data_IF_690173874444
#
_entry.id   IF_690173874444
#
_cell.length_a   1.000
_cell.length_b   1.000
_cell.length_c   1.000
_cell.angle_alpha   90.00
_cell.angle_beta   90.00
_cell.angle_gamma   90.00
#
_symmetry.space_group_name_H-M   'P 1'
#
loop_
_entity.id
_entity.type
_entity.pdbx_description
1 polymer ?
#
# COMPACT_ATOMS: atom_id res chain seq x y z
N UNK A 1 16.80 -3.18 11.80
CA UNK A 1 15.80 -4.03 11.11
C UNK A 1 15.17 -2.75 9.77
N UNK A 2 14.47 -3.55 8.73
CA UNK A 2 13.91 -2.76 7.82
C UNK A 2 12.36 -3.60 7.25
N UNK A 3 11.37 -2.51 7.34
CA UNK A 3 10.06 -3.31 6.96
C UNK A 3 9.39 -2.19 5.47
N UNK A 4 9.10 -3.54 4.62
CA UNK A 4 8.74 -2.76 3.39
C UNK A 4 7.11 -3.37 3.44
N UNK A 5 6.30 -2.10 3.01
CA UNK A 5 4.65 -2.13 2.61
C UNK A 5 5.00 -1.72 1.03
N UNK A 6 4.19 -3.13 0.78
CA UNK A 6 3.89 -3.36 -0.70
C UNK A 6 2.58 -3.62 -1.25
N UNK A 7 1.70 -2.28 -2.27
CA UNK A 7 0.58 -2.45 -2.91
C UNK A 7 0.73 -2.51 -4.09
N UNK A 8 -0.03 -3.84 -4.70
CA UNK A 8 -0.24 -4.17 -6.36
C UNK A 8 -1.50 -3.77 -6.68
N UNK A 9 -2.06 -2.41 -7.43
CA UNK A 9 -3.31 -2.24 -8.19
C UNK A 9 -3.72 -3.88 -8.92
N UNK A 10 -4.75 -4.12 -8.48
CA UNK A 10 -5.68 -4.70 -9.70
C UNK A 10 -7.27 -4.68 -10.14
N UNK A 11 -7.51 -5.42 -10.71
CA UNK A 11 -8.66 -5.59 -11.50
C UNK A 11 -9.04 -4.04 -12.28
N UNK A 12 -8.05 -3.67 -12.83
CA UNK A 12 -8.36 -2.76 -13.94
C UNK A 12 -7.11 -3.50 -15.65
N UNK A 13 -7.51 -4.03 -16.03
CA UNK A 13 -7.45 -4.89 -17.20
C UNK A 13 -6.07 -3.92 -18.26
N UNK A 14 -6.21 -2.28 -18.14
CA UNK A 14 -5.83 -1.43 -19.25
C UNK A 14 -5.18 -1.27 -18.16
N UNK A 15 -4.52 -1.02 -17.11
CA UNK A 15 -3.81 -0.64 -16.25
C UNK A 15 -2.81 -1.45 -15.33
N UNK A 16 -3.55 -2.35 -14.77
CA UNK A 16 -3.25 -3.42 -13.51
C UNK A 16 -3.92 -4.81 -13.23
N UNK A 17 -3.08 -5.98 -13.66
CA UNK A 17 -4.57 -6.99 -13.45
C UNK A 17 -4.21 -7.66 -11.58
N UNK A 18 -3.02 -7.17 -11.10
CA UNK A 18 -2.58 -7.56 -9.62
C UNK A 18 -1.49 -8.57 -10.12
N UNK A 19 -1.26 -9.12 -8.79
CA UNK A 19 -0.20 -9.76 -9.02
C UNK A 19 -0.57 -11.24 -8.79
N UNK A 20 -0.07 -12.38 -8.92
CA UNK A 20 0.01 -14.12 -8.40
C UNK A 20 0.45 -13.83 -7.12
N UNK A 21 0.16 -14.94 -6.18
CA UNK A 21 0.78 -14.83 -4.74
C UNK A 21 1.76 -14.93 -4.96
N UNK A 22 2.53 -16.29 -5.54
CA UNK A 22 3.41 -16.68 -6.06
C UNK A 22 4.75 -15.60 -6.58
N UNK A 23 4.02 -14.63 -7.45
CA UNK A 23 5.07 -13.91 -7.72
C UNK A 23 5.17 -12.40 -7.01
N UNK A 24 4.61 -12.62 -5.85
CA UNK A 24 4.57 -11.33 -5.03
C UNK A 24 5.48 -11.88 -3.80
N UNK A 25 5.56 -13.19 -3.63
CA UNK A 25 6.90 -14.14 -2.82
C UNK A 25 7.98 -13.57 -3.46
N UNK A 26 8.08 -13.83 -4.61
CA UNK A 26 9.36 -13.22 -5.59
C UNK A 26 9.95 -12.29 -5.52
N UNK A 27 8.93 -11.14 -5.47
CA UNK A 27 9.04 -9.89 -5.22
C UNK A 27 9.56 -9.40 -3.58
N UNK A 28 9.29 -10.29 -2.98
CA UNK A 28 9.48 -10.11 -1.35
C UNK A 28 11.13 -10.43 -1.26
N UNK A 29 10.99 -12.04 -1.80
CA UNK A 29 12.64 -12.37 -1.61
C UNK A 29 13.66 -11.37 -2.36
N UNK A 30 13.29 -10.87 -3.58
CA UNK A 30 13.99 -10.13 -4.52
C UNK A 30 14.18 -8.66 -3.67
N UNK A 31 13.34 -7.92 -3.20
CA UNK A 31 13.37 -6.89 -1.93
C UNK A 31 14.50 -7.51 -0.60
N UNK A 32 14.75 -8.61 -0.16
CA UNK A 32 15.83 -9.15 0.79
C UNK A 32 14.97 -8.81 1.69
N UNK A 33 13.48 -9.18 1.59
CA UNK A 33 12.86 -9.72 3.06
C UNK A 33 13.17 -11.20 3.65
N UNK A 34 13.25 -11.15 5.13
CA UNK A 34 13.07 -12.16 5.36
C UNK A 34 12.39 -12.86 6.02
N UNK A 35 11.00 -12.53 6.14
CA UNK A 35 9.75 -12.76 5.86
C UNK A 35 8.69 -11.61 5.76
N UNK A 36 7.30 -12.42 5.19
CA UNK A 36 6.54 -11.72 4.30
C UNK A 36 5.23 -11.90 4.86
N UNK A 37 4.06 -11.59 4.90
CA UNK A 37 2.96 -11.39 5.62
C UNK A 37 1.96 -10.63 4.31
N UNK A 38 1.07 -11.77 3.83
CA UNK A 38 0.18 -11.15 3.21
C UNK A 38 -1.54 -10.56 3.54
N UNK A 39 -1.69 -9.33 3.57
CA UNK A 39 -2.54 -8.65 4.16
C UNK A 39 -4.23 -8.43 3.31
N UNK A 40 -4.89 -8.59 3.88
CA UNK A 40 -6.43 -8.55 3.53
C UNK A 40 -6.40 -7.43 2.17
N UNK A 41 -7.09 -7.56 0.88
CA UNK A 41 -6.75 -6.83 -0.35
C UNK A 41 -8.44 -6.46 -0.98
N UNK A 42 -8.41 -6.51 -2.22
CA UNK A 42 -9.30 -6.33 -2.88
C UNK A 42 -9.59 -4.44 -3.38
N UNK A 43 -10.33 -4.10 -4.14
CA UNK A 43 -10.52 -2.79 -4.74
C UNK A 43 -10.36 -1.44 -3.84
N UNK A 44 -10.77 -2.01 -2.45
CA UNK A 44 -10.26 -0.50 -1.93
C UNK A 44 -9.13 -0.30 -1.16
N UNK A 45 -8.35 -1.19 -1.97
CA UNK A 45 -7.01 -1.13 -0.80
C UNK A 45 -6.27 -0.22 -1.38
N UNK A 46 -5.70 0.47 -0.78
CA UNK A 46 -5.57 1.90 -0.70
C UNK A 46 -4.30 2.29 0.59
N UNK A 47 -3.13 3.11 -0.25
CA UNK A 47 -1.91 3.09 0.61
C UNK A 47 -1.83 4.56 0.27
N UNK A 48 -1.42 5.62 1.31
CA UNK A 48 -1.56 6.85 1.55
C UNK A 48 -0.35 7.34 2.47
N UNK A 49 0.23 8.48 2.34
CA UNK A 49 1.47 9.02 2.79
C UNK A 49 1.23 10.56 2.91
N UNK A 50 1.59 11.13 4.02
CA UNK A 50 1.78 12.27 4.80
C UNK A 50 2.46 12.91 4.22
N UNK A 51 2.26 13.83 3.34
CA UNK A 51 3.14 15.22 2.75
C UNK A 51 3.21 16.34 3.65
N UNK A 52 4.46 16.84 4.01
CA UNK A 52 4.20 18.14 4.84
C UNK A 52 5.45 18.82 4.14
N UNK A 53 4.74 20.31 3.66
CA UNK A 53 6.04 21.41 3.02
C UNK A 53 5.52 22.10 3.64
N UNK A 54 6.49 23.55 3.98
CA UNK A 54 6.79 24.27 4.83
C UNK A 54 5.56 25.48 4.27
N UNK A 55 5.07 26.13 4.67
CA UNK A 55 4.08 27.37 4.90
C UNK A 55 2.73 26.81 4.32
N UNK A 56 2.47 25.03 3.91
CA UNK A 56 1.39 24.29 3.42
C UNK A 56 1.03 23.84 4.58
N UNK A 57 -0.71 23.20 4.85
CA UNK A 57 -1.31 22.17 5.87
C UNK A 57 -0.66 21.07 5.30
N UNK A 58 -0.60 20.17 6.44
CA UNK A 58 -0.75 19.06 6.44
C UNK A 58 -1.47 17.94 5.15
N UNK A 59 -1.19 17.28 4.57
CA UNK A 59 -1.68 17.09 3.48
C UNK A 59 -1.20 14.99 3.42
N UNK A 60 -2.80 14.63 2.80
CA UNK A 60 -1.98 12.67 2.45
C UNK A 60 -2.30 12.54 0.83
N UNK A 61 -1.56 11.58 0.63
CA UNK A 61 -1.21 11.48 -1.08
C UNK A 61 -1.89 10.27 -1.15
N UNK A 62 -2.33 9.92 -1.94
CA UNK A 62 -2.77 8.56 -2.02
C UNK A 62 -1.51 7.53 -3.25
N UNK A 63 -1.05 6.68 -2.92
CA UNK A 63 0.39 5.89 -3.48
C UNK A 63 -0.58 5.37 -4.84
N UNK A 64 -1.45 4.86 -4.52
CA UNK A 64 -1.89 3.74 -5.92
C UNK A 64 -3.05 4.02 -6.10
N UNK A 65 -3.44 2.96 -7.13
CA UNK A 65 -4.63 3.65 -7.80
C UNK A 65 -5.67 2.51 -7.70
N UNK A 66 -6.81 2.64 -5.95
CA UNK A 66 -7.82 1.57 -6.08
C UNK A 66 -8.74 0.99 -7.25
N UNK A 67 -9.16 0.18 -7.72
CA UNK A 67 -10.17 -0.18 -8.28
C UNK A 67 -11.42 0.42 -7.84
N UNK A 68 -12.28 0.12 -6.68
CA UNK A 68 -13.18 0.70 -6.23
C UNK A 68 -13.54 2.27 -6.34
N UNK A 69 -13.78 2.70 -6.81
CA UNK A 69 -14.20 4.16 -7.33
C UNK A 69 -15.93 4.54 -6.99
N UNK A 70 -16.39 5.20 -6.02
CA UNK A 70 -15.58 6.38 -5.39
C UNK A 70 -14.88 5.04 -3.52
N UNK A 71 -13.97 5.29 -3.04
CA UNK A 71 -13.45 4.73 -2.19
C UNK A 71 -14.59 4.59 -1.04
N UNK A 72 -14.23 2.90 -0.21
CA UNK A 72 -15.54 2.86 0.96
C UNK A 72 -14.85 2.99 1.96
N UNK A 73 -15.80 3.08 3.38
CA UNK A 73 -15.05 2.84 4.32
C UNK A 73 -14.82 1.29 4.73
N UNK A 74 -13.22 1.31 5.75
CA UNK A 74 -13.45 -0.29 5.83
C UNK A 74 -12.90 -0.81 7.46
N UNK A 75 -13.12 -1.53 8.32
CA UNK A 75 -13.27 -1.75 9.01
C UNK A 75 -11.85 -1.61 9.99
N UNK A 76 -10.24 -1.68 9.11
CA UNK A 76 -9.51 -1.67 9.90
C UNK A 76 -7.93 -0.96 8.79
N UNK A 77 -7.00 -0.69 9.53
CA UNK A 77 -6.15 -0.38 8.58
C UNK A 77 -4.91 -0.22 9.29
N UNK A 78 -3.58 0.02 8.57
CA UNK A 78 -2.13 -0.41 9.29
C UNK A 78 -1.52 1.14 9.54
N UNK A 79 -0.88 1.56 9.96
CA UNK A 79 -0.42 3.03 10.36
C UNK A 79 0.88 3.07 11.08
N UNK A 80 1.51 3.65 9.96
CA UNK A 80 2.98 3.78 10.76
C UNK A 80 3.46 5.52 10.61
N UNK A 81 3.48 5.43 12.54
CA UNK A 81 4.37 6.85 12.37
C UNK A 81 6.09 6.38 13.45
N UNK A 82 6.25 7.41 13.04
CA UNK A 82 7.64 7.64 13.77
C UNK A 82 7.59 7.92 15.04
N UNK A 83 8.69 7.04 15.59
CA UNK A 83 8.68 7.15 17.38
C UNK A 83 9.63 8.10 17.24
N UNK A 84 9.20 9.04 18.19
CA UNK A 84 9.55 10.27 18.63
C UNK A 84 10.17 9.38 20.24
N UNK A 85 11.65 9.89 20.23
CA UNK A 85 12.10 9.50 21.72
C UNK A 85 13.08 10.50 22.73
#
# INVERSE_FOLDING_TARGET
>A
KKVYLFVIDGRQPEYSNGMLLEDMMLLCQGAGCYQALNLDGGGSTTMVRRVEQAGSPVSFEIMNTPSDVPSRAVLNGLQVIEKNN
#
